data_IF_065802591391
#
_entry.id   IF_065802591391
#
_cell.length_a   1.000
_cell.length_b   1.000
_cell.length_c   1.000
_cell.angle_alpha   90.00
_cell.angle_beta   90.00
_cell.angle_gamma   90.00
#
_symmetry.space_group_name_H-M   'P 1'
#
loop_
_entity.id
_entity.type
_entity.pdbx_description
1 polymer ?
#
# COMPACT_ATOMS: atom_id res chain seq x y z
N UNK A 1 0.82 9.47 15.58
CA UNK A 1 2.03 8.64 15.36
C UNK A 1 2.01 7.59 14.04
N UNK A 2 2.46 7.95 13.03
CA UNK A 2 2.17 6.48 11.91
C UNK A 2 3.17 5.48 12.18
N UNK A 3 2.75 4.31 12.07
CA UNK A 3 3.45 2.90 12.00
C UNK A 3 3.92 2.75 10.65
N UNK A 4 4.97 2.28 10.07
CA UNK A 4 5.87 1.74 9.12
C UNK A 4 5.92 0.25 9.39
N UNK A 5 5.37 -0.92 9.04
CA UNK A 5 6.05 -1.74 8.93
C UNK A 5 7.17 -2.19 7.72
N UNK A 6 8.66 -2.05 8.15
CA UNK A 6 9.37 -2.03 6.80
C UNK A 6 9.60 -3.77 6.73
N UNK A 7 9.46 -4.12 5.65
CA UNK A 7 9.29 -5.80 4.70
C UNK A 7 10.63 -5.81 4.11
N UNK A 8 12.00 -5.32 4.81
CA UNK A 8 13.32 -5.53 4.57
C UNK A 8 13.76 -4.76 2.95
N UNK A 9 12.76 -3.85 2.85
CA UNK A 9 13.07 -3.22 1.31
C UNK A 9 13.90 -1.92 1.48
N UNK A 10 14.92 -1.93 0.47
CA UNK A 10 15.44 -0.59 0.49
C UNK A 10 14.63 0.83 0.01
N UNK A 11 13.34 0.78 -0.42
CA UNK A 11 12.64 2.00 -0.60
C UNK A 11 12.02 2.53 0.79
N UNK A 12 12.02 1.72 1.84
CA UNK A 12 11.46 1.94 3.04
C UNK A 12 11.35 2.94 3.58
N UNK A 13 12.74 3.74 3.47
CA UNK A 13 13.19 4.79 4.02
C UNK A 13 12.84 6.12 3.08
N UNK A 14 12.73 5.84 1.72
CA UNK A 14 12.19 6.55 0.59
C UNK A 14 11.02 6.93 0.83
N UNK A 15 10.12 5.86 1.69
CA UNK A 15 8.27 6.77 2.31
C UNK A 15 8.28 7.02 3.37
N UNK A 16 9.24 6.77 3.97
CA UNK A 16 9.55 7.91 5.63
C UNK A 16 10.14 9.60 4.70
N UNK A 17 10.72 9.48 4.05
CA UNK A 17 11.22 10.60 3.79
C UNK A 17 10.11 11.52 3.12
N UNK A 18 9.63 10.22 2.11
CA UNK A 18 8.56 11.33 1.09
C UNK A 18 7.30 11.72 1.94
N UNK A 19 7.29 11.25 3.15
CA UNK A 19 5.87 11.58 4.15
C UNK A 19 6.84 12.78 4.65
N UNK A 20 7.81 13.21 5.38
CA UNK A 20 8.67 14.00 6.13
C UNK A 20 8.60 15.04 4.87
N UNK A 21 8.65 14.90 4.15
CA UNK A 21 8.76 16.15 2.71
C UNK A 21 7.33 16.99 3.05
N UNK A 22 6.40 15.81 3.13
CA UNK A 22 4.87 16.36 3.09
C UNK A 22 4.90 17.11 4.46
N UNK A 23 5.37 16.37 5.58
CA UNK A 23 5.12 17.51 7.26
C UNK A 23 6.09 16.71 7.97
N UNK A 24 7.14 17.71 8.13
CA UNK A 24 8.22 17.34 8.70
C UNK A 24 7.86 16.83 10.51
N UNK A 25 6.74 17.57 10.76
CA UNK A 25 6.10 17.06 11.42
C UNK A 25 5.36 15.71 12.67
N UNK A 26 5.50 14.87 11.42
CA UNK A 26 5.55 13.50 11.30
C UNK A 26 6.18 12.64 12.53
N UNK A 27 5.36 12.31 13.80
CA UNK A 27 5.86 11.21 14.42
C UNK A 27 5.93 9.82 13.48
N UNK A 28 7.13 9.21 12.55
CA UNK A 28 7.02 8.29 11.95
C UNK A 28 8.16 7.38 12.73
N UNK A 29 7.36 6.04 13.10
CA UNK A 29 7.83 4.93 13.90
C UNK A 29 8.14 3.91 12.77
N UNK A 30 9.46 3.12 12.52
CA UNK A 30 9.63 2.05 11.56
C UNK A 30 9.97 0.57 12.51
N UNK A 31 9.27 -0.04 12.23
CA UNK A 31 9.36 -1.52 12.63
C UNK A 31 9.79 -2.22 11.64
N UNK A 32 10.76 -3.07 11.64
CA UNK A 32 10.93 -4.47 11.03
C UNK A 32 9.53 -5.63 10.98
N UNK A 33 9.52 -6.20 9.98
CA UNK A 33 8.26 -7.27 10.34
C UNK A 33 8.33 -8.51 11.03
N UNK A 34 9.71 -8.76 11.22
CA UNK A 34 9.81 -9.54 12.65
C UNK A 34 10.42 -9.45 13.85
N UNK A 35 10.51 -7.70 14.13
CA UNK A 35 10.85 -7.05 15.50
C UNK A 35 9.54 -6.20 15.84
N UNK A 36 8.27 -6.44 15.76
CA UNK A 36 7.20 -6.06 16.28
C UNK A 36 6.39 -6.71 16.19
N UNK A 37 5.35 -7.18 17.23
CA UNK A 37 4.16 -7.70 17.37
C UNK A 37 2.80 -6.84 17.26
N UNK A 38 1.49 -8.13 17.52
CA UNK A 38 0.59 -7.28 17.31
C UNK A 38 -0.51 -6.34 19.14
N UNK A 39 0.76 -6.97 20.03
CA UNK A 39 0.36 -6.25 21.03
C UNK A 39 1.35 -4.94 21.71
N UNK A 40 2.16 -4.57 20.95
CA UNK A 40 3.25 -4.05 20.84
C UNK A 40 2.51 -2.76 20.14
N UNK A 41 2.12 -3.36 18.85
CA UNK A 41 1.15 -2.03 18.31
C UNK A 41 -0.02 -2.05 18.87
N UNK A 42 -0.99 -2.50 19.51
CA UNK A 42 -2.03 -2.05 20.37
C UNK A 42 -1.36 -1.13 21.20
N UNK A 43 -0.48 -1.07 21.75
CA UNK A 43 0.42 -0.52 23.04
C UNK A 43 0.71 0.45 22.57
N UNK A 44 1.14 0.98 21.34
CA UNK A 44 1.51 1.99 20.55
C UNK A 44 0.34 3.00 19.38
N UNK A 45 -0.90 2.11 20.07
CA UNK A 45 -2.19 3.26 19.06
C UNK A 45 -1.62 3.52 17.75
N UNK A 46 -0.95 3.40 16.72
CA UNK A 46 -0.87 4.10 15.83
C UNK A 46 -2.15 4.60 15.68
N UNK A 47 -1.76 6.29 14.79
CA UNK A 47 -3.15 6.57 13.59
C UNK A 47 -3.33 6.50 12.70
N UNK A 48 -2.23 5.82 11.88
CA UNK A 48 -1.95 4.95 10.72
C UNK A 48 -0.68 4.22 10.55
N UNK A 49 -1.16 3.28 9.93
CA UNK A 49 -0.14 2.22 9.57
C UNK A 49 -0.11 1.81 7.64
N UNK A 50 1.24 2.05 7.70
CA UNK A 50 2.14 1.72 6.12
C UNK A 50 2.58 0.62 6.09
N UNK A 51 2.49 -0.28 5.48
CA UNK A 51 3.04 -1.85 5.31
C UNK A 51 4.06 -1.47 4.01
N UNK A 52 5.55 -1.59 4.07
CA UNK A 52 6.57 -1.09 2.93
C UNK A 52 6.03 -2.38 1.66
N UNK A 53 6.76 -1.94 1.00
CA UNK A 53 7.94 -3.02 -0.43
C UNK A 53 8.33 -3.83 0.70
N UNK A 54 8.57 -4.89 -0.33
CA UNK A 54 9.70 -5.98 -0.08
C UNK A 54 9.85 -6.90 -1.07
N UNK A 55 10.90 -7.60 -0.55
CA UNK A 55 11.27 -8.52 -1.64
C UNK A 55 10.13 -9.73 -1.17
N UNK A 56 10.27 -11.07 -1.96
CA UNK A 56 9.65 -12.26 -1.88
C UNK A 56 7.81 -11.90 -2.32
N UNK A 57 6.89 -12.83 -1.16
CA UNK A 57 5.89 -12.92 -1.35
C UNK A 57 5.16 -12.64 -0.50
N UNK A 58 3.74 -12.48 0.24
CA UNK A 58 2.77 -12.22 1.36
C UNK A 58 3.54 -13.04 2.34
N UNK A 59 3.73 -14.08 1.99
CA UNK A 59 4.02 -15.80 2.84
C UNK A 59 5.04 -15.44 3.47
N UNK A 60 6.10 -14.69 2.85
CA UNK A 60 6.64 -14.33 3.78
C UNK A 60 7.17 -12.82 4.73
N UNK A 61 5.79 -12.17 4.43
CA UNK A 61 5.84 -10.65 4.66
C UNK A 61 5.61 -10.54 6.27
N UNK A 62 6.32 -11.72 7.08
CA UNK A 62 6.24 -11.57 8.48
C UNK A 62 4.60 -11.05 9.19
N UNK A 63 4.80 -10.19 9.92
CA UNK A 63 3.38 -9.74 10.42
C UNK A 63 2.71 -9.02 9.72
N UNK A 64 2.98 -8.31 8.31
CA UNK A 64 2.27 -7.65 7.45
C UNK A 64 0.70 -8.63 7.38
N UNK A 65 0.35 -9.56 7.42
CA UNK A 65 -0.99 -10.35 7.39
C UNK A 65 -1.86 -10.01 8.44
N UNK A 66 -1.08 -10.53 9.40
CA UNK A 66 -1.76 -10.57 10.88
C UNK A 66 -2.26 -8.76 11.55
N UNK A 67 -1.59 -8.03 10.72
CA UNK A 67 -1.52 -6.48 10.89
C UNK A 67 -3.02 -6.05 10.45
N UNK A 68 -2.92 -6.63 9.25
CA UNK A 68 -4.43 -6.27 8.20
C UNK A 68 -5.56 -7.17 8.98
N UNK A 69 -5.75 -8.45 9.40
CA UNK A 69 -6.68 -8.97 9.82
C UNK A 69 -6.86 -8.05 11.46
N UNK A 70 -5.98 -7.69 12.11
CA UNK A 70 -6.34 -7.32 13.24
C UNK A 70 -6.94 -5.62 13.14
N UNK A 71 -6.47 -4.80 12.38
CA UNK A 71 -6.19 -3.34 12.92
C UNK A 71 -6.71 -2.97 11.41
N UNK A 72 -7.31 -3.32 10.38
CA UNK A 72 -7.79 -3.00 9.31
C UNK A 72 -9.15 -2.43 9.23
N UNK A 73 -10.04 -2.42 9.84
CA UNK A 73 -11.27 -2.24 10.96
C UNK A 73 -11.49 -0.94 11.05
N UNK A 74 -10.05 -0.68 12.01
CA UNK A 74 -10.11 0.23 12.87
C UNK A 74 -8.89 1.48 12.77
N UNK A 75 -7.50 1.28 11.86
CA UNK A 75 -6.96 2.14 11.41
C UNK A 75 -6.78 2.45 10.40
N UNK A 76 -6.46 3.34 9.79
CA UNK A 76 -6.74 3.51 8.52
C UNK A 76 -5.06 3.11 7.92
N UNK A 77 -4.91 1.90 6.94
CA UNK A 77 -3.72 1.67 6.21
C UNK A 77 -3.54 1.57 4.98
N UNK A 78 -2.10 1.85 4.33
CA UNK A 78 -1.95 2.04 3.65
C UNK A 78 -0.59 0.51 2.65
N UNK A 79 -0.77 0.12 2.30
CA UNK A 79 -0.25 -1.13 1.77
C UNK A 79 0.46 -0.97 0.28
N UNK A 80 2.03 -0.41 0.50
CA UNK A 80 2.44 -0.34 -0.56
C UNK A 80 3.22 -1.24 -1.21
N UNK A 81 3.49 -2.28 -2.93
CA UNK A 81 3.73 -2.79 -3.86
C UNK A 81 3.81 -4.44 -2.90
N UNK A 82 4.29 -4.74 -2.35
CA UNK A 82 3.91 -6.08 -1.10
C UNK A 82 3.24 -5.99 0.22
N UNK A 83 2.86 -4.85 0.12
CA UNK A 83 1.92 -4.76 1.58
C UNK A 83 0.90 -4.37 0.75
N UNK A 84 0.50 -4.14 -0.52
CA UNK A 84 -0.73 -4.02 -1.64
C UNK A 84 -0.98 -5.83 -2.02
N UNK A 85 0.36 -6.61 -2.05
CA UNK A 85 -0.40 -8.18 -2.46
C UNK A 85 -0.28 -8.52 -0.96
N UNK A 86 0.27 -8.04 0.40
CA UNK A 86 -0.43 -8.94 1.35
C UNK A 86 -2.25 -8.50 1.43
N UNK A 87 -2.43 -7.06 1.35
CA UNK A 87 -4.24 -6.79 1.19
C UNK A 87 -5.00 -8.23 0.22
N UNK A 88 -4.34 -8.03 -1.14
CA UNK A 88 -4.69 -9.28 -1.69
C UNK A 88 -5.04 -10.18 -0.97
N UNK A 89 -4.21 -11.25 -0.43
CA UNK A 89 -3.56 -12.43 -0.10
C UNK A 89 -4.61 -12.50 0.94
N UNK A 90 -4.57 -11.25 2.22
CA UNK A 90 -5.19 -12.02 3.31
C UNK A 90 -7.10 -11.70 3.37
N UNK A 91 -7.29 -10.81 1.94
CA UNK A 91 -8.49 -10.92 1.78
C UNK A 91 -9.33 -11.71 0.47
N UNK A 92 -8.20 -12.99 0.29
CA UNK A 92 -8.97 -14.31 -0.76
C UNK A 92 -8.30 -14.08 -2.05
N UNK A 93 -7.26 -12.84 -2.76
CA UNK A 93 -7.21 -12.90 -3.85
C UNK A 93 -5.63 -13.56 -3.83
N UNK A 94 -5.58 -14.59 -4.89
CA UNK A 94 -3.93 -14.89 -5.75
C UNK A 94 -3.04 -14.04 -5.77
N UNK A 95 -2.09 -14.70 -5.25
CA UNK A 95 -0.89 -13.08 -6.23
C UNK A 95 -0.05 -13.95 -6.81
N UNK A 96 0.10 -13.72 -7.99
CA UNK A 96 0.52 -14.39 -9.04
C UNK A 96 1.84 -13.67 -9.45
N UNK A 97 2.63 -14.44 -10.33
CA UNK A 97 3.66 -13.90 -11.19
C UNK A 97 3.13 -13.79 -12.50
N UNK A 98 3.66 -12.34 -12.72
CA UNK A 98 3.18 -11.55 -13.58
C UNK A 98 3.76 -11.96 -14.78
N UNK A 99 2.75 -11.99 -15.99
CA UNK A 99 3.51 -12.70 -17.74
C UNK A 99 4.66 -11.30 -17.66
N UNK A 100 4.58 -10.30 -17.02
CA UNK A 100 5.64 -9.19 -17.70
C UNK A 100 6.60 -9.22 -16.63
N UNK A 101 7.50 -9.11 -16.15
CA UNK A 101 8.69 -8.20 -15.32
C UNK A 101 8.49 -6.87 -15.09
N UNK A 102 8.48 -5.92 -14.20
CA UNK A 102 8.38 -4.61 -13.94
C UNK A 102 9.48 -4.41 -13.35
N UNK A 103 10.70 -3.99 -13.77
CA UNK A 103 11.76 -3.21 -12.80
C UNK A 103 12.07 -2.29 -13.69
N UNK A 104 11.71 -1.19 -12.35
CA UNK A 104 12.00 0.36 -12.87
C UNK A 104 11.40 0.62 -13.83
N UNK A 105 10.00 0.32 -14.44
CA UNK A 105 9.47 1.03 -15.80
C UNK A 105 8.33 1.58 -15.33
N UNK A 106 7.89 3.06 -15.82
CA UNK A 106 6.82 3.57 -15.65
C UNK A 106 5.90 3.23 -16.23
N UNK A 107 4.81 3.29 -15.93
CA UNK A 107 3.60 2.67 -16.72
C UNK A 107 1.91 3.23 -16.40
N UNK A 108 1.87 3.90 -17.07
CA UNK A 108 0.00 4.97 -17.08
C UNK A 108 -0.53 4.24 -16.53
N UNK A 109 -0.98 4.36 -14.85
CA UNK A 109 -2.03 4.18 -14.00
C UNK A 109 -3.37 4.79 -14.07
N UNK A 110 -4.41 4.20 -14.60
CA UNK A 110 -5.86 4.73 -14.53
C UNK A 110 -6.57 4.46 -13.04
N UNK A 111 -7.19 5.08 -12.68
CA UNK A 111 -8.10 4.96 -11.29
C UNK A 111 -9.43 5.55 -11.27
N UNK A 112 -10.22 5.27 -10.17
CA UNK A 112 -11.60 5.56 -10.13
C UNK A 112 -11.61 6.97 -9.36
N UNK A 113 -10.29 7.80 -9.34
CA UNK A 113 -10.66 9.05 -8.62
C UNK A 113 -10.76 9.32 -7.06
N UNK A 114 -11.14 8.48 -6.55
CA UNK A 114 -11.54 8.21 -4.87
C UNK A 114 -10.29 8.06 -4.17
N UNK A 115 -10.82 7.96 -2.71
CA UNK A 115 -9.74 7.60 -1.20
C UNK A 115 -8.50 8.43 -1.67
N UNK A 116 -7.18 7.23 -1.79
CA UNK A 116 -5.98 8.02 -1.82
C UNK A 116 -5.59 8.88 -3.48
N UNK A 117 -6.62 7.95 -4.39
CA UNK A 117 -6.18 8.75 -5.11
C UNK A 117 -7.04 10.31 -5.82
N UNK A 118 -7.92 10.26 -4.80
CA UNK A 118 -8.63 11.83 -5.03
C UNK A 118 -8.01 13.17 -5.71
N UNK A 119 -8.16 13.23 -6.70
CA UNK A 119 -8.09 14.90 -7.65
C UNK A 119 -6.14 14.71 -8.24
N UNK A 120 -5.78 13.50 -8.50
CA UNK A 120 -4.85 13.18 -8.96
C UNK A 120 -4.49 13.13 -10.42
N UNK A 121 -4.12 13.36 -11.47
CA UNK A 121 -3.86 13.22 -13.08
C UNK A 121 -4.34 11.43 -13.18
N UNK A 122 -5.43 11.61 -14.14
CA UNK A 122 -5.90 10.34 -14.52
C UNK A 122 -6.02 9.79 -16.30
N UNK A 123 -5.13 9.13 -16.95
CA UNK A 123 -4.03 8.15 -15.91
C UNK A 123 -2.59 9.34 -15.54
N UNK A 124 -2.39 8.39 -14.57
CA UNK A 124 -0.81 9.25 -14.45
C UNK A 124 0.55 8.29 -14.21
N UNK A 125 1.33 8.71 -14.77
CA UNK A 125 2.75 8.00 -14.67
C UNK A 125 3.29 7.64 -13.05
N UNK A 126 3.39 6.04 -13.01
CA UNK A 126 3.98 5.55 -11.82
C UNK A 126 5.09 4.44 -11.84
N UNK A 127 5.73 4.47 -11.22
CA UNK A 127 6.98 3.40 -11.17
C UNK A 127 6.59 2.02 -10.65
N UNK A 128 7.14 1.04 -11.56
CA UNK A 128 6.87 -0.47 -10.87
C UNK A 128 7.77 -1.33 -10.57
N UNK A 129 8.29 -1.88 -9.85
CA UNK A 129 9.29 -2.68 -9.22
C UNK A 129 8.73 -3.87 -9.07
N UNK A 130 8.11 -4.53 -9.74
CA UNK A 130 6.86 -5.96 -9.29
C UNK A 130 7.16 -6.85 -10.59
N UNK A 131 7.30 -8.04 -9.81
CA UNK A 131 7.15 -9.68 -10.88
C UNK A 131 5.92 -10.14 -10.34
N UNK A 132 5.45 -9.69 -9.40
CA UNK A 132 3.96 -9.99 -8.66
C UNK A 132 2.38 -9.64 -8.92
N UNK A 133 1.77 -9.76 -9.34
CA UNK A 133 0.59 -9.26 -8.88
C UNK A 133 -0.31 -9.82 -8.42
N UNK A 134 -1.64 -8.72 -8.10
CA UNK A 134 -2.87 -10.14 -7.30
C UNK A 134 -3.81 -10.29 -9.18
N UNK A 135 -4.02 -11.63 -8.72
CA UNK A 135 -4.99 -12.48 -10.08
C UNK A 135 -6.38 -11.34 -9.99
N UNK A 136 -6.64 -10.78 -11.01
CA UNK A 136 -8.03 -9.86 -10.81
C UNK A 136 -9.19 -10.69 -10.72
N UNK A 137 -8.76 -12.63 -11.42
CA UNK A 137 -10.06 -13.30 -11.24
C UNK A 137 -10.26 -14.03 -9.91
N UNK A 138 -9.48 -14.00 -8.81
CA UNK A 138 -9.55 -14.58 -7.53
C UNK A 138 -9.88 -13.65 -6.89
N UNK A 139 -9.58 -12.34 -6.84
CA UNK A 139 -9.83 -11.02 -6.11
C UNK A 139 -11.19 -10.45 -6.55
N UNK A 140 -12.65 -11.43 -5.62
CA UNK A 140 -13.67 -11.06 -6.09
C UNK A 140 -14.43 -10.84 -4.53
N UNK A 141 -13.91 -10.02 -3.51
CA UNK A 141 -14.27 -10.13 -2.49
C UNK A 141 -14.89 -8.99 -2.25
N UNK A 142 -16.81 -8.92 -1.98
CA UNK A 142 -17.25 -8.09 -2.51
C UNK A 142 -17.26 -7.10 -1.70
N UNK A 143 -16.41 -6.71 -0.64
CA UNK A 143 -16.02 -5.72 0.32
C UNK A 143 -14.76 -4.98 -0.42
N UNK A 144 -14.12 -5.52 -1.71
CA UNK A 144 -13.52 -4.39 -2.05
C UNK A 144 -13.94 -3.53 -3.41
N UNK A 145 -12.99 -2.61 -3.73
CA UNK A 145 -12.87 -2.36 -5.29
C UNK A 145 -11.87 -1.90 -5.69
N UNK A 146 -11.61 -2.70 -7.15
CA UNK A 146 -10.36 -2.69 -7.46
C UNK A 146 -10.14 -0.63 -7.89
N UNK A 147 -9.16 -0.01 -7.25
CA UNK A 147 -9.19 1.50 -7.48
C UNK A 147 -7.99 1.91 -7.91
N UNK A 148 -7.39 1.05 -8.90
CA UNK A 148 -6.66 1.52 -9.94
C UNK A 148 -5.82 0.31 -10.86
N UNK A 149 -5.47 0.56 -12.10
CA UNK A 149 -5.30 -0.51 -13.19
C UNK A 149 -4.35 -0.11 -14.08
N UNK A 150 -4.00 -0.94 -15.19
CA UNK A 150 -2.91 -0.42 -16.01
C UNK A 150 -3.67 -0.67 -17.28
N UNK A 151 -3.86 -0.10 -18.61
CA UNK A 151 -4.45 -0.40 -19.44
C UNK A 151 -4.94 -2.16 -20.15
N UNK A 152 -4.06 -2.37 -19.77
CA UNK A 152 -3.85 -3.90 -20.13
C UNK A 152 -5.19 -4.80 -18.67
N UNK A 153 -5.20 -4.16 -17.55
CA UNK A 153 -6.15 -4.35 -16.67
C UNK A 153 -5.57 -5.38 -15.66
N UNK A 154 -4.39 -4.93 -15.33
CA UNK A 154 -3.68 -5.48 -14.21
C UNK A 154 -4.35 -5.03 -13.01
N UNK A 155 -4.11 -4.85 -11.66
CA UNK A 155 -4.98 -4.93 -10.59
C UNK A 155 -3.49 -3.78 -10.06
N UNK A 156 -4.02 -2.27 -9.90
CA UNK A 156 -2.64 -1.42 -9.45
C UNK A 156 -2.99 -0.60 -8.40
N UNK A 157 -4.09 -0.57 -7.79
CA UNK A 157 -4.75 -0.62 -6.79
C UNK A 157 -5.67 -1.23 -6.39
N UNK A 158 -6.44 -1.29 -4.93
CA UNK A 158 -7.06 -1.93 -4.12
C UNK A 158 -8.19 -0.49 -2.88
N UNK A 159 -8.99 -0.94 -2.88
CA UNK A 159 -9.62 -0.13 -1.70
C UNK A 159 -10.78 -0.97 -0.71
N UNK A 160 -10.85 -1.09 0.14
CA UNK A 160 -11.96 -1.63 0.97
C UNK A 160 -12.96 -0.59 0.94
N UNK A 161 -14.27 -1.00 1.14
CA UNK A 161 -15.57 -0.35 0.68
C UNK A 161 -15.91 0.58 2.20
N UNK A 162 -15.68 -0.03 2.81
CA UNK A 162 -16.26 0.40 4.55
C UNK A 162 -15.03 1.30 4.96
N UNK A 163 -13.92 0.06 5.19
CA UNK A 163 -12.80 0.40 6.02
C UNK A 163 -11.68 1.34 5.44
N UNK A 164 -11.16 2.19 5.90
CA UNK A 164 -9.62 2.91 5.28
C UNK A 164 -8.70 2.35 4.66
N UNK A 165 -8.85 1.47 4.43
CA UNK A 165 -7.76 0.36 3.58
C UNK A 165 -7.57 0.34 2.04
N UNK A 166 -6.42 0.95 1.92
CA UNK A 166 -5.78 1.26 0.56
C UNK A 166 -4.95 0.25 0.28
N UNK A 167 -4.84 -0.08 -0.81
CA UNK A 167 -3.56 -0.68 -1.61
C UNK A 167 -2.89 -0.09 -2.71
N UNK A 168 -1.72 0.24 -3.18
CA UNK A 168 -1.17 0.31 -4.19
C UNK A 168 0.30 -0.46 -4.63
N UNK A 169 0.01 -0.96 -5.59
CA UNK A 169 0.85 -2.10 -6.61
C UNK A 169 2.39 -0.95 -7.02
N UNK A 170 2.50 -0.23 -7.65
CA UNK A 170 3.39 1.37 -7.62
C UNK A 170 3.85 1.62 -6.59
N UNK A 171 5.10 2.61 -6.65
CA UNK A 171 5.86 2.94 -6.08
C UNK A 171 5.48 4.57 -6.13
N UNK A 172 4.48 4.79 -5.00
CA UNK A 172 4.59 6.32 -4.81
C UNK A 172 5.47 6.93 -4.02
N UNK A 173 6.24 6.14 -3.42
CA UNK A 173 7.90 7.34 -3.21
C UNK A 173 9.00 7.42 -3.69
N UNK A 174 8.76 7.17 -5.05
CA UNK A 174 9.58 6.86 -6.46
C UNK A 174 9.36 8.47 -6.98
N UNK A 175 10.88 9.13 -7.40
CA UNK A 175 11.07 10.48 -8.01
C UNK A 175 10.56 10.33 -9.31
N UNK A 176 10.16 9.21 -9.80
CA UNK A 176 9.51 9.41 -11.06
C UNK A 176 8.05 9.10 -11.07
N UNK A 177 7.45 8.92 -9.75
CA UNK A 177 6.24 8.93 -9.60
C UNK A 177 5.60 10.62 -8.99
N UNK A 178 5.16 11.12 -10.12
CA UNK A 178 5.12 12.60 -9.97
C UNK A 178 3.80 12.92 -9.44
N UNK A 179 2.89 11.70 -9.07
CA UNK A 179 1.49 12.18 -8.21
C UNK A 179 1.92 11.38 -7.20
N UNK A 180 2.51 10.48 -6.70
CA UNK A 180 3.28 10.15 -5.48
C UNK A 180 2.69 10.95 -4.05
N UNK A 181 3.67 12.23 -4.17
CA UNK A 181 3.27 13.18 -2.84
C UNK A 181 2.17 13.37 -2.78
N UNK A 182 1.31 13.61 -3.95
CA UNK A 182 -0.33 13.60 -3.57
C UNK A 182 -1.06 12.28 -2.83
N UNK A 183 -0.66 11.73 -3.81
CA UNK A 183 -1.45 10.22 -3.39
C UNK A 183 -1.27 9.99 -1.81
N UNK A 184 -0.14 10.23 -1.26
CA UNK A 184 0.77 10.01 0.50
C UNK A 184 0.18 11.44 1.18
N UNK A 185 -0.57 12.39 0.52
CA UNK A 185 -0.90 13.37 1.59
C UNK A 185 -2.55 13.05 1.49
N UNK A 186 -2.95 12.45 0.70
CA UNK A 186 -4.55 12.24 0.49
C UNK A 186 -4.39 11.26 1.59
N UNK A 187 -3.41 10.37 1.35
CA UNK A 187 -3.67 9.35 2.91
C UNK A 187 -3.45 9.96 4.21
N UNK A 188 -2.61 10.94 4.40
CA UNK A 188 -2.09 11.23 5.53
C UNK A 188 -3.93 11.76 5.67
N UNK A 189 -4.12 12.77 4.83
CA UNK A 189 -5.80 13.54 5.16
C UNK A 189 -6.84 12.59 5.33
N UNK A 190 -6.81 11.05 5.58
CA UNK A 190 -7.76 10.52 6.02
C UNK A 190 -7.48 10.09 7.44
N UNK A 191 -8.73 10.47 7.81
CA UNK A 191 -9.28 10.29 9.50
C UNK A 191 -9.60 8.80 9.70
N UNK A 192 -9.58 7.89 10.62
CA UNK A 192 -10.03 6.76 10.85
C UNK A 192 -11.69 7.29 11.25
N UNK A 193 -12.35 6.03 10.65
CA UNK A 193 -13.70 6.00 10.41
C UNK A 193 -14.57 6.45 11.84
N UNK A 194 -15.02 7.07 12.42
CA UNK A 194 -15.77 7.07 13.83
C UNK A 194 -16.68 6.67 13.79
#
# INVERSE_FOLDING_TARGET
MILVIDNYDSFTYNLVQRLGEIDASLDIRVFRNDQINVETIKTLAPAKIIISPGPCTPKEAGISNEVLQTFASNIPILGVCLGHQCIGHTFGGEVIRNSRIMHGKISPIHHDNKGVFKGLQNPFDATRYHSLVIKKETFTNPDFEISAWTSEGEIMGVRHKSWELHGVQFHPESFLSLEGPKLLKNFLDINAAN
#
